data_IF_831420005164
#
_entry.id   IF_831420005164
#
_cell.length_a   1.000
_cell.length_b   1.000
_cell.length_c   1.000
_cell.angle_alpha   90.00
_cell.angle_beta   90.00
_cell.angle_gamma   90.00
#
_symmetry.space_group_name_H-M   'P 1'
#
loop_
_entity.id
_entity.type
_entity.pdbx_description
1 polymer ?
#
# COMPACT_ATOMS: atom_id res chain seq x y z
N UNK A 1 -31.56 -26.51 -50.94
CA UNK A 1 -30.66 -27.17 -51.66
C UNK A 1 -29.31 -27.02 -51.23
N UNK A 2 -29.04 -28.24 -51.01
CA UNK A 2 -27.59 -28.46 -50.31
C UNK A 2 -26.19 -27.35 -50.49
N UNK A 3 -25.98 -27.17 -49.47
CA UNK A 3 -24.42 -27.61 -49.08
C UNK A 3 -23.59 -27.68 -47.49
N UNK A 4 -23.55 -28.59 -47.16
CA UNK A 4 -22.29 -28.35 -45.54
C UNK A 4 -21.00 -27.61 -46.39
N UNK A 5 -20.36 -27.59 -45.73
CA UNK A 5 -18.46 -27.76 -45.63
C UNK A 5 -18.57 -27.14 -44.37
N UNK A 6 -17.84 -28.43 -43.58
CA UNK A 6 -16.83 -28.46 -42.20
C UNK A 6 -15.63 -28.05 -42.85
N UNK A 7 -14.93 -27.25 -41.66
CA UNK A 7 -13.36 -27.53 -41.92
C UNK A 7 -12.63 -27.63 -40.75
N UNK A 8 -12.11 -28.51 -40.69
CA UNK A 8 -11.26 -29.35 -39.71
C UNK A 8 -9.78 -29.15 -39.72
N UNK A 9 -9.47 -27.96 -39.02
CA UNK A 9 -7.36 -27.70 -39.15
C UNK A 9 -7.30 -28.62 -38.09
N UNK A 10 -6.02 -29.53 -38.27
CA UNK A 10 -4.96 -30.66 -37.64
C UNK A 10 -4.43 -29.93 -36.70
N UNK A 11 -4.37 -30.50 -35.19
CA UNK A 11 -3.26 -30.46 -34.28
C UNK A 11 -1.89 -31.23 -35.25
N UNK A 12 -0.99 -30.34 -35.47
CA UNK A 12 0.36 -31.05 -35.82
C UNK A 12 1.16 -31.46 -34.00
N UNK A 13 1.59 -32.27 -33.86
CA UNK A 13 2.15 -33.07 -32.91
C UNK A 13 3.52 -32.90 -33.53
N UNK A 14 4.25 -31.88 -32.65
CA UNK A 14 6.15 -31.88 -32.88
C UNK A 14 6.40 -33.28 -31.90
N UNK A 15 6.90 -34.07 -32.81
CA UNK A 15 7.43 -35.36 -32.12
C UNK A 15 9.09 -34.64 -31.60
N UNK A 16 9.32 -35.08 -30.19
CA UNK A 16 10.86 -34.62 -29.49
C UNK A 16 11.95 -36.02 -30.46
N UNK A 17 12.85 -35.71 -30.88
CA UNK A 17 14.08 -36.61 -31.46
C UNK A 17 14.97 -36.42 -30.08
N UNK A 18 15.47 -37.70 -29.88
CA UNK A 18 16.42 -37.74 -28.85
C UNK A 18 17.78 -38.04 -29.58
N UNK A 19 19.00 -37.63 -29.35
CA UNK A 19 20.33 -37.74 -29.67
C UNK A 19 21.23 -38.11 -28.11
N UNK A 20 21.48 -39.53 -28.42
CA UNK A 20 22.58 -40.45 -27.76
C UNK A 20 23.46 -39.89 -28.08
N UNK A 21 24.60 -39.48 -27.80
CA UNK A 21 25.94 -39.94 -28.12
C UNK A 21 27.28 -39.44 -27.37
N UNK A 22 27.64 -41.05 -26.71
CA UNK A 22 29.32 -41.20 -26.40
C UNK A 22 29.55 -40.64 -24.98
N UNK A 23 30.17 -41.58 -24.26
CA UNK A 23 31.32 -41.50 -23.23
C UNK A 23 32.44 -41.57 -23.89
N UNK A 24 33.44 -40.83 -23.06
CA UNK A 24 35.02 -40.64 -23.40
C UNK A 24 35.26 -40.70 -21.95
N UNK A 25 36.36 -42.10 -21.44
CA UNK A 25 37.28 -41.84 -20.32
C UNK A 25 37.97 -41.20 -21.31
N UNK A 26 38.89 -40.67 -19.97
CA UNK A 26 40.77 -40.65 -20.03
C UNK A 26 40.89 -40.56 -18.57
N UNK A 27 41.27 -41.89 -18.10
CA UNK A 27 42.07 -41.98 -16.76
C UNK A 27 43.53 -41.50 -17.13
N UNK A 28 44.30 -40.57 -16.11
CA UNK A 28 45.73 -40.28 -15.83
C UNK A 28 45.45 -40.04 -14.47
N UNK A 29 46.70 -40.85 -14.01
CA UNK A 29 47.23 -41.18 -12.36
C UNK A 29 48.86 -40.14 -12.38
N UNK A 30 49.26 -40.17 -11.51
CA UNK A 30 50.51 -39.75 -10.86
C UNK A 30 50.34 -38.24 -10.45
N UNK A 31 50.71 -37.78 -9.20
CA UNK A 31 51.74 -38.33 -8.59
C UNK A 31 51.48 -37.04 -7.05
N UNK A 32 51.44 -37.55 -5.89
CA UNK A 32 51.49 -36.47 -4.40
C UNK A 32 52.36 -36.36 -4.55
N UNK A 33 52.14 -34.45 -4.21
CA UNK A 33 53.26 -33.76 -3.97
C UNK A 33 52.93 -33.00 -2.83
N UNK A 34 53.23 -33.43 -1.77
CA UNK A 34 52.93 -32.93 -0.54
C UNK A 34 53.62 -31.58 0.02
N UNK A 35 53.44 -30.76 0.73
CA UNK A 35 53.66 -29.04 0.53
C UNK A 35 52.71 -28.80 1.32
N UNK A 36 53.49 -28.59 2.95
CA UNK A 36 53.24 -27.74 3.86
C UNK A 36 52.07 -26.85 4.12
N UNK A 37 51.27 -27.70 5.33
CA UNK A 37 50.46 -27.03 6.55
C UNK A 37 51.25 -25.63 6.71
N UNK A 38 51.22 -24.55 6.23
CA UNK A 38 51.74 -23.35 6.44
C UNK A 38 49.83 -22.94 7.51
N UNK A 39 50.30 -22.66 8.85
CA UNK A 39 48.98 -22.25 9.81
C UNK A 39 49.32 -20.66 9.54
N UNK A 40 48.29 -20.20 8.41
CA UNK A 40 48.29 -18.98 8.03
C UNK A 40 47.09 -18.87 9.63
N UNK A 41 47.81 -18.08 10.60
CA UNK A 41 46.77 -17.80 11.44
C UNK A 41 45.89 -16.20 10.86
N UNK A 42 44.55 -16.65 10.81
CA UNK A 42 43.70 -15.40 10.47
C UNK A 42 43.08 -14.97 12.14
N UNK A 43 44.02 -13.92 11.83
CA UNK A 43 43.17 -13.12 12.74
C UNK A 43 42.00 -12.97 12.58
N UNK A 44 40.99 -13.07 13.17
CA UNK A 44 40.02 -12.81 13.09
C UNK A 44 39.98 -11.07 14.09
N UNK A 45 40.20 -10.69 12.88
CA UNK A 45 39.38 -9.09 13.48
C UNK A 45 37.79 -9.47 13.36
N UNK A 46 37.53 -9.32 14.24
CA UNK A 46 36.02 -9.20 14.70
C UNK A 46 35.40 -7.77 13.85
N UNK A 47 35.07 -8.39 12.44
CA UNK A 47 34.38 -7.29 12.00
C UNK A 47 33.02 -7.00 12.85
N UNK A 48 33.20 -5.72 13.30
CA UNK A 48 32.28 -5.68 14.64
C UNK A 48 31.00 -4.56 13.16
N UNK A 49 30.17 -5.66 12.62
CA UNK A 49 28.60 -5.14 11.93
C UNK A 49 28.36 -4.29 12.21
N UNK A 50 29.04 -3.02 12.34
CA UNK A 50 28.63 -1.47 12.57
C UNK A 50 27.26 -1.12 11.56
N UNK A 51 26.15 -1.76 12.16
CA UNK A 51 24.94 -1.93 11.42
C UNK A 51 24.38 -0.27 11.62
N UNK A 52 25.21 0.77 10.78
CA UNK A 52 24.91 1.94 10.80
C UNK A 52 23.37 2.35 10.78
N UNK A 53 22.96 2.17 11.50
CA UNK A 53 21.26 2.69 11.51
C UNK A 53 21.08 3.74 10.78
N UNK A 54 20.99 3.93 9.42
CA UNK A 54 20.49 5.19 8.85
C UNK A 54 19.23 5.59 9.47
N UNK A 55 19.92 6.96 9.96
CA UNK A 55 19.12 8.41 10.33
C UNK A 55 18.15 8.26 10.67
N UNK A 56 17.85 7.57 12.17
CA UNK A 56 16.48 8.00 12.99
C UNK A 56 16.03 9.47 13.07
N UNK A 57 15.87 9.97 11.74
CA UNK A 57 15.17 10.93 11.82
C UNK A 57 14.57 11.77 12.93
N UNK A 58 14.86 12.47 13.39
CA UNK A 58 14.00 12.47 14.68
C UNK A 58 11.98 12.78 14.66
N UNK A 59 11.78 13.12 13.53
CA UNK A 59 10.52 13.45 13.49
C UNK A 59 9.80 12.35 12.20
N UNK A 60 10.03 11.04 11.92
CA UNK A 60 9.90 9.93 11.09
C UNK A 60 9.17 8.20 12.21
N UNK A 61 8.43 7.62 12.00
CA UNK A 61 7.67 6.35 12.36
C UNK A 61 8.25 5.52 11.73
N UNK A 62 8.74 4.76 12.48
CA UNK A 62 8.81 3.18 11.82
C UNK A 62 7.56 2.36 11.48
N UNK A 63 7.33 1.75 10.61
CA UNK A 63 5.86 0.91 10.46
C UNK A 63 6.21 -0.07 10.16
N UNK A 64 6.96 -0.79 9.25
CA UNK A 64 7.47 -1.77 8.88
C UNK A 64 8.97 -2.33 8.20
N UNK A 65 9.41 -3.39 8.56
CA UNK A 65 10.76 -3.25 8.24
C UNK A 65 11.28 -2.99 6.79
N UNK A 66 10.83 -3.61 6.05
CA UNK A 66 10.75 -3.15 4.60
C UNK A 66 10.04 -2.25 3.47
N UNK A 67 10.25 -1.19 4.76
CA UNK A 67 9.74 0.24 4.16
C UNK A 67 10.23 1.34 4.50
N UNK A 68 10.72 2.34 4.29
CA UNK A 68 11.19 3.52 4.85
C UNK A 68 10.24 4.33 6.03
N UNK A 69 10.62 4.52 6.85
CA UNK A 69 9.92 5.70 8.08
C UNK A 69 9.31 6.52 7.63
N UNK A 70 7.97 6.61 7.79
CA UNK A 70 6.48 7.66 7.56
C UNK A 70 7.12 8.95 8.48
N UNK A 71 6.75 10.19 7.65
CA UNK A 71 7.35 11.01 8.57
C UNK A 71 6.02 11.71 9.47
N UNK A 72 6.06 12.10 10.53
CA UNK A 72 5.32 12.77 11.63
C UNK A 72 4.46 13.95 11.03
N UNK A 73 5.28 15.08 9.91
CA UNK A 73 4.94 15.92 8.95
C UNK A 73 5.03 15.87 7.58
N UNK A 74 3.76 15.88 6.70
CA UNK A 74 5.05 16.48 5.26
C UNK A 74 4.22 17.98 5.36
N UNK A 75 4.85 18.59 4.86
CA UNK A 75 4.76 19.98 4.26
C UNK A 75 4.62 19.54 2.64
N UNK A 76 3.06 20.83 2.48
CA UNK A 76 3.37 20.94 1.11
C UNK A 76 4.54 20.73 0.08
N UNK A 77 4.93 19.77 -0.67
CA UNK A 77 5.50 19.84 -1.69
C UNK A 77 4.23 20.26 -2.86
N UNK A 78 5.32 20.80 -4.29
CA UNK A 78 4.20 21.40 -4.87
C UNK A 78 3.13 20.33 -5.99
N UNK A 79 3.28 18.90 -5.58
CA UNK A 79 2.18 17.65 -5.93
C UNK A 79 1.41 17.62 -4.56
N UNK A 80 1.06 18.13 -3.75
CA UNK A 80 0.15 18.03 -2.07
C UNK A 80 -0.88 19.36 -1.98
N UNK A 81 -1.82 18.94 -1.85
CA UNK A 81 -2.73 20.62 -1.37
C UNK A 81 -2.10 20.91 -0.01
N UNK A 82 -1.89 20.44 1.10
CA UNK A 82 -2.16 21.16 1.87
C UNK A 82 -0.60 20.34 2.77
N UNK A 83 -0.38 20.73 4.12
CA UNK A 83 0.19 20.67 5.60
C UNK A 83 -0.57 19.32 6.09
N UNK A 84 0.32 17.99 6.13
CA UNK A 84 -0.27 16.67 6.72
C UNK A 84 0.12 16.81 8.05
N UNK A 85 -0.58 16.14 9.04
CA UNK A 85 0.17 15.56 10.45
C UNK A 85 -0.13 14.60 10.80
N UNK A 86 0.73 13.37 10.84
CA UNK A 86 0.09 11.87 11.20
C UNK A 86 -0.15 11.85 12.59
N UNK A 87 -1.96 11.03 12.36
CA UNK A 87 -2.64 10.85 12.99
C UNK A 87 -2.60 9.13 13.67
N UNK A 88 -1.62 8.35 12.22
CA UNK A 88 -1.83 7.14 12.89
C UNK A 88 -1.60 5.89 11.51
N UNK A 89 -1.05 5.34 12.46
CA UNK A 89 0.22 4.43 11.36
C UNK A 89 -0.62 2.53 11.36
N UNK A 90 0.04 1.87 10.59
CA UNK A 90 0.16 0.35 11.02
C UNK A 90 0.34 -0.16 10.01
N UNK A 91 -0.02 -1.61 10.11
CA UNK A 91 0.18 -2.35 8.93
C UNK A 91 -1.10 -3.43 8.28
N UNK A 92 -1.55 -3.34 6.80
CA UNK A 92 -2.77 -4.01 6.52
C UNK A 92 -2.07 -5.77 6.05
N UNK A 93 -2.79 -6.52 6.91
CA UNK A 93 -2.74 -7.76 6.57
C UNK A 93 -3.79 -8.66 5.90
N UNK A 94 -3.63 -9.88 5.04
CA UNK A 94 -4.40 -10.74 4.25
C UNK A 94 -4.63 -12.03 5.11
N UNK A 95 -5.71 -12.82 4.64
CA UNK A 95 -5.64 -14.42 5.16
C UNK A 95 -5.78 -14.57 6.49
N UNK A 96 -6.01 -15.47 6.88
CA UNK A 96 -5.59 -16.60 8.35
C UNK A 96 -4.16 -16.53 8.85
N UNK A 97 -3.48 -16.49 7.73
CA UNK A 97 -1.56 -16.41 7.90
C UNK A 97 -1.36 -15.45 8.20
N UNK A 98 -2.16 -13.91 8.39
CA UNK A 98 -1.48 -12.71 8.57
C UNK A 98 -0.38 -12.02 7.71
N UNK A 99 -0.87 -12.70 6.48
CA UNK A 99 0.29 -11.94 5.42
C UNK A 99 0.57 -10.79 5.28
N UNK A 100 1.26 -10.01 5.59
CA UNK A 100 1.71 -8.63 5.25
C UNK A 100 1.56 -7.46 3.76
N UNK A 101 0.79 -7.14 3.63
CA UNK A 101 0.45 -6.46 2.08
C UNK A 101 1.11 -4.79 2.03
N UNK A 102 0.62 -3.79 3.09
CA UNK A 102 1.02 -3.16 2.83
C UNK A 102 1.26 -2.11 4.29
N UNK A 103 2.36 -1.36 4.92
CA UNK A 103 1.86 -0.07 5.57
C UNK A 103 1.88 0.72 5.30
N UNK A 104 1.04 1.75 6.04
CA UNK A 104 -0.36 2.68 6.25
C UNK A 104 0.05 3.94 7.18
N UNK A 105 0.17 5.14 6.90
CA UNK A 105 0.13 5.73 7.24
C UNK A 105 -1.03 6.70 7.35
N UNK A 106 -1.67 7.27 7.98
CA UNK A 106 -2.58 8.43 7.95
C UNK A 106 -2.53 9.46 8.62
N UNK A 107 -2.95 10.77 7.83
CA UNK A 107 -2.78 11.85 8.10
C UNK A 107 -3.99 12.78 8.32
N UNK A 108 -3.83 14.24 8.89
CA UNK A 108 -5.08 15.23 9.04
C UNK A 108 -4.50 16.22 8.26
N UNK A 109 -4.92 17.17 7.66
CA UNK A 109 -4.48 18.58 7.11
C UNK A 109 -4.80 19.43 8.58
N UNK A 110 -2.88 19.78 8.59
CA UNK A 110 -2.85 20.45 9.68
C UNK A 110 -3.98 21.97 9.98
N UNK A 111 -4.17 22.88 9.03
CA UNK A 111 -5.53 23.75 9.01
C UNK A 111 -6.72 23.28 9.63
N UNK A 112 -7.17 21.95 9.55
CA UNK A 112 -8.23 21.36 9.65
C UNK A 112 -8.44 20.87 11.05
N UNK A 113 -7.19 20.80 11.67
CA UNK A 113 -7.06 20.38 13.27
C UNK A 113 -8.02 20.97 13.99
N UNK A 114 -8.26 22.34 14.43
CA UNK A 114 -9.18 22.96 15.25
C UNK A 114 -10.51 22.34 14.77
N UNK A 115 -10.89 22.17 13.88
CA UNK A 115 -12.52 21.89 13.23
C UNK A 115 -12.85 20.66 13.70
N UNK A 116 -11.63 19.50 13.67
CA UNK A 116 -11.65 18.61 13.67
C UNK A 116 -12.23 18.46 15.40
N UNK A 117 -11.02 19.06 16.12
CA UNK A 117 -11.49 19.08 17.48
C UNK A 117 -12.89 19.14 18.04
N UNK A 118 -13.27 20.65 17.22
CA UNK A 118 -14.19 21.08 17.78
C UNK A 118 -15.67 19.89 17.62
N UNK A 119 -15.39 19.08 16.22
CA UNK A 119 -16.40 18.09 15.97
C UNK A 119 -16.21 16.83 16.63
N UNK A 120 -14.87 16.61 17.26
CA UNK A 120 -14.70 15.46 18.28
C UNK A 120 -15.49 15.80 19.67
N UNK A 121 -15.21 17.11 20.26
CA UNK A 121 -15.37 17.38 21.26
C UNK A 121 -17.18 17.53 21.47
N UNK A 122 -17.69 17.96 20.33
CA UNK A 122 -18.79 18.23 20.12
C UNK A 122 -19.93 16.61 20.39
N UNK A 123 -19.07 15.59 20.01
CA UNK A 123 -19.86 14.29 19.36
C UNK A 123 -19.76 13.27 20.46
N UNK A 124 -18.52 13.72 21.41
CA UNK A 124 -17.67 12.75 22.73
C UNK A 124 -17.19 12.03 21.87
N UNK A 125 -15.97 11.58 22.93
CA UNK A 125 -14.92 11.27 22.75
C UNK A 125 -14.81 9.62 22.86
N UNK A 126 -16.00 9.01 23.92
CA UNK A 126 -16.39 8.14 23.76
C UNK A 126 -16.85 7.46 22.45
N UNK A 127 -17.77 7.78 21.39
CA UNK A 127 -18.27 7.53 20.93
C UNK A 127 -17.04 7.10 19.66
N UNK A 128 -15.82 7.87 19.36
CA UNK A 128 -14.83 7.53 18.61
C UNK A 128 -14.11 6.62 19.02
N UNK A 129 -14.03 5.86 20.43
CA UNK A 129 -13.48 4.67 20.63
C UNK A 129 -14.36 3.70 20.72
N UNK A 130 -15.51 3.80 20.58
CA UNK A 130 -16.62 2.54 20.17
C UNK A 130 -16.77 2.04 18.94
N UNK A 131 -16.38 0.99 18.68
CA UNK A 131 -16.19 0.57 17.14
C UNK A 131 -17.62 0.72 15.91
N UNK A 132 -18.45 0.48 17.27
CA UNK A 132 -20.18 0.57 16.50
C UNK A 132 -20.56 1.99 16.26
N UNK A 133 -19.90 3.11 17.23
CA UNK A 133 -20.54 4.23 16.61
C UNK A 133 -19.50 5.29 16.06
N UNK A 134 -17.94 4.73 16.22
CA UNK A 134 -16.91 5.55 15.63
C UNK A 134 -17.03 5.58 14.01
N UNK A 135 -17.94 4.92 13.22
CA UNK A 135 -18.68 5.93 11.90
C UNK A 135 -19.19 6.85 11.77
N UNK A 136 -20.15 6.87 12.80
CA UNK A 136 -20.35 8.17 12.85
C UNK A 136 -19.84 9.74 13.06
N UNK A 137 -19.16 9.68 13.98
CA UNK A 137 -17.98 10.27 14.02
C UNK A 137 -16.79 10.69 12.78
N UNK A 138 -16.44 9.63 12.02
CA UNK A 138 -16.00 9.96 11.01
C UNK A 138 -15.99 10.50 9.83
N UNK A 139 -17.55 10.05 9.67
CA UNK A 139 -18.66 10.33 9.08
C UNK A 139 -18.74 11.92 8.78
N UNK A 140 -19.40 12.58 10.27
CA UNK A 140 -19.10 13.96 10.27
C UNK A 140 -17.88 14.70 10.37
N UNK A 141 -16.58 14.32 10.57
CA UNK A 141 -15.22 14.75 9.68
C UNK A 141 -15.35 14.79 8.35
N UNK A 142 -15.40 13.86 7.54
CA UNK A 142 -15.81 14.02 6.16
C UNK A 142 -16.59 14.84 5.69
N UNK A 143 -17.85 14.68 6.16
CA UNK A 143 -19.10 15.50 5.89
C UNK A 143 -18.85 17.35 6.28
N UNK A 144 -17.77 17.47 6.79
CA UNK A 144 -17.44 18.91 6.82
C UNK A 144 -15.68 18.86 6.41
N UNK A 145 -15.54 18.41 5.73
CA UNK A 145 -14.53 18.49 4.56
C UNK A 145 -13.47 18.87 5.31
N UNK A 146 -12.72 17.65 6.55
CA UNK A 146 -11.76 17.64 7.22
C UNK A 146 -11.19 16.68 6.33
N UNK A 147 -9.83 17.05 5.81
CA UNK A 147 -9.16 16.39 5.16
C UNK A 147 -8.03 15.77 5.37
N UNK A 148 -7.77 14.52 4.96
CA UNK A 148 -7.06 13.11 5.26
C UNK A 148 -6.35 12.76 3.84
N UNK A 149 -4.93 12.32 4.66
CA UNK A 149 -3.99 11.48 3.59
C UNK A 149 -3.91 10.33 4.16
N UNK A 150 -4.07 9.51 3.44
CA UNK A 150 -3.01 8.13 3.18
C UNK A 150 -2.56 7.71 2.43
N UNK A 151 -0.77 7.60 2.93
CA UNK A 151 0.38 6.90 2.39
C UNK A 151 0.49 5.04 2.48
N UNK A 152 0.23 4.41 1.43
CA UNK A 152 0.31 3.26 1.25
C UNK A 152 1.75 3.12 1.13
N UNK A 153 2.57 2.02 1.47
CA UNK A 153 3.40 1.66 1.09
C UNK A 153 3.83 0.03 0.65
N UNK A 154 3.88 -0.59 -0.06
CA UNK A 154 3.45 -2.08 -0.51
C UNK A 154 5.23 -2.77 0.11
N UNK A 155 5.13 -3.89 1.42
CA UNK A 155 6.09 -4.29 1.88
C UNK A 155 6.70 -5.66 1.02
N UNK A 156 6.35 -5.49 -0.40
CA UNK A 156 6.78 -6.70 -1.29
C UNK A 156 6.18 -5.94 -2.35
N UNK A 157 6.67 -6.06 -3.14
CA UNK A 157 6.34 -6.22 -5.60
C UNK A 157 4.87 -6.39 -5.54
N UNK A 158 4.62 -5.46 -6.27
CA UNK A 158 3.07 -5.11 -6.47
C UNK A 158 3.03 -4.75 -7.44
N UNK A 159 1.91 -4.65 -8.41
CA UNK A 159 1.29 -3.90 -9.58
C UNK A 159 0.27 -2.85 -9.27
N UNK A 160 0.25 -1.80 -10.32
CA UNK A 160 -1.08 -0.83 -10.63
C UNK A 160 -2.23 -1.30 -10.31
N UNK A 161 -2.30 -2.42 -11.14
CA UNK A 161 -3.96 -3.55 -11.50
C UNK A 161 -4.02 -3.96 -9.67
N UNK A 162 -2.92 -4.85 -9.11
CA UNK A 162 -3.70 -4.59 -7.70
C UNK A 162 -3.71 -3.78 -6.73
N UNK A 163 -2.78 -2.79 -6.20
CA UNK A 163 -3.45 -1.75 -5.58
C UNK A 163 -5.08 -1.26 -5.95
N UNK A 164 -4.67 -1.11 -7.57
CA UNK A 164 -6.64 -0.27 -7.59
C UNK A 164 -7.58 -1.37 -7.36
N UNK A 165 -7.53 -2.65 -7.36
CA UNK A 165 -8.26 -3.82 -7.15
C UNK A 165 -8.57 -4.48 -5.96
N UNK A 166 -7.44 -4.20 -5.42
CA UNK A 166 -7.35 -4.28 -3.77
C UNK A 166 -8.57 -2.94 -3.19
N UNK A 167 -8.10 -1.80 -3.56
CA UNK A 167 -8.89 -0.34 -2.85
C UNK A 167 -10.26 -0.49 -3.36
N UNK A 168 -10.83 -0.79 -4.53
CA UNK A 168 -11.84 -1.19 -4.89
C UNK A 168 -12.60 -2.05 -4.37
N UNK A 169 -12.11 -2.91 -3.61
CA UNK A 169 -12.79 -3.93 -3.07
C UNK A 169 -12.80 -3.23 -1.43
N UNK A 170 -12.10 -2.72 -1.03
CA UNK A 170 -11.63 -2.01 0.20
C UNK A 170 -13.48 -1.54 0.76
N UNK A 171 -13.23 -0.39 -0.75
CA UNK A 171 -14.60 0.81 -0.88
C UNK A 171 -15.68 0.00 -0.67
N UNK A 172 -16.04 -1.43 -1.41
CA UNK A 172 -17.26 -2.12 -1.62
C UNK A 172 -17.40 -2.51 -0.21
N UNK A 173 -16.10 -2.94 0.41
CA UNK A 173 -16.89 -3.74 1.62
C UNK A 173 -17.39 -3.37 2.91
N UNK A 174 -17.30 -1.81 2.83
CA UNK A 174 -18.06 -1.03 3.44
C UNK A 174 -19.82 -1.42 3.61
N UNK A 175 -20.64 -1.38 4.51
CA UNK A 175 -21.83 -1.81 4.50
C UNK A 175 -22.74 -0.82 3.78
N UNK A 176 -22.34 0.64 3.75
CA UNK A 176 -23.32 1.50 3.17
C UNK A 176 -22.82 1.32 1.84
N UNK A 177 -21.93 1.05 1.09
CA UNK A 177 -21.24 0.53 -0.52
C UNK A 177 -22.77 0.80 -0.78
N UNK A 178 -23.38 -1.01 -0.26
CA UNK A 178 -24.58 -1.34 -1.46
C UNK A 178 -25.98 0.15 -1.53
N UNK A 179 -25.64 1.39 -0.48
CA UNK A 179 -27.11 2.19 -0.67
C UNK A 179 -26.65 3.34 -1.55
N UNK A 180 -25.42 3.12 -1.96
CA UNK A 180 -24.84 4.57 -2.80
C UNK A 180 -25.06 4.47 -4.39
N UNK A 181 -25.90 2.95 -4.82
CA UNK A 181 -26.03 2.71 -5.91
C UNK A 181 -25.31 3.48 -7.06
N UNK A 182 -26.18 3.98 -8.07
CA UNK A 182 -25.20 4.52 -9.26
C UNK A 182 -24.06 5.63 -8.89
N UNK A 183 -23.96 6.27 -8.22
CA UNK A 183 -23.00 7.25 -7.45
C UNK A 183 -22.13 6.79 -7.18
N UNK A 184 -21.87 5.41 -6.58
CA UNK A 184 -20.54 4.99 -6.05
C UNK A 184 -19.84 4.27 -7.59
N UNK A 185 -20.74 3.46 -8.17
CA UNK A 185 -20.93 2.57 -9.64
C UNK A 185 -19.51 3.77 -10.24
N UNK A 186 -20.31 5.12 -10.78
CA UNK A 186 -19.49 6.00 -11.21
C UNK A 186 -18.61 6.55 -10.69
N UNK A 187 -18.21 6.54 -9.53
CA UNK A 187 -16.71 7.10 -8.87
C UNK A 187 -15.65 6.09 -8.51
N UNK A 188 -16.25 4.16 -8.92
CA UNK A 188 -15.30 3.28 -8.90
C UNK A 188 -14.86 3.60 -10.18
N UNK A 189 -15.73 3.70 -11.37
CA UNK A 189 -15.08 3.77 -12.55
C UNK A 189 -14.08 4.90 -13.50
N UNK A 190 -14.62 6.10 -12.08
CA UNK A 190 -13.33 7.23 -12.26
C UNK A 190 -12.14 6.84 -11.92
N UNK A 191 -12.54 5.93 -10.55
CA UNK A 191 -11.23 5.48 -10.00
C UNK A 191 -10.10 4.02 -10.35
N UNK A 192 -11.23 3.49 -11.65
CA UNK A 192 -10.44 2.92 -12.42
C UNK A 192 -9.47 3.40 -12.95
N UNK A 193 -9.87 4.43 -14.11
CA UNK A 193 -9.64 5.42 -15.07
C UNK A 193 -8.33 6.02 -14.70
N UNK A 194 -7.77 6.07 -13.36
CA UNK A 194 -6.59 6.73 -12.99
C UNK A 194 -5.77 5.96 -13.04
N UNK A 195 -6.00 4.27 -13.38
CA UNK A 195 -4.86 3.88 -13.62
C UNK A 195 -4.79 3.38 -15.29
N UNK A 196 -5.63 3.53 -16.28
CA UNK A 196 -5.69 3.21 -17.36
C UNK A 196 -4.37 3.50 -17.96
N UNK A 197 -3.62 2.04 -18.55
CA UNK A 197 -2.68 1.79 -19.20
C UNK A 197 -1.41 1.56 -18.53
N UNK A 198 -1.69 2.16 -17.01
CA UNK A 198 -0.72 1.42 -16.26
C UNK A 198 -0.63 -0.11 -15.69
N UNK A 199 0.45 -0.70 -16.50
CA UNK A 199 0.66 -1.85 -16.32
C UNK A 199 1.66 -2.65 -15.67
N UNK A 200 2.92 -1.54 -15.24
CA UNK A 200 3.92 -1.63 -14.47
C UNK A 200 3.61 -1.98 -13.40
N UNK A 201 4.91 -2.42 -12.55
CA UNK A 201 4.98 -2.78 -11.49
C UNK A 201 4.76 -1.71 -10.31
N UNK A 202 4.57 -2.16 -9.44
CA UNK A 202 4.82 -1.44 -7.94
C UNK A 202 5.77 -1.49 -7.36
N UNK A 203 7.27 -1.21 -7.34
CA UNK A 203 8.12 -1.99 -6.03
C UNK A 203 7.80 -1.87 -4.78
N UNK A 204 8.27 -2.60 -4.31
CA UNK A 204 8.36 -2.31 -2.62
C UNK A 204 8.93 -1.25 -1.98
N UNK A 205 8.31 -0.44 -0.45
CA UNK A 205 8.76 0.82 -0.22
C UNK A 205 8.57 2.02 -1.31
N UNK A 206 8.08 2.19 -2.41
CA UNK A 206 7.02 3.05 -3.16
C UNK A 206 5.91 3.57 -2.60
N UNK A 207 5.17 4.57 -2.77
CA UNK A 207 4.42 5.37 -2.52
C UNK A 207 2.42 5.38 -3.15
N UNK A 208 1.84 4.78 -2.93
CA UNK A 208 0.56 5.43 -3.24
C UNK A 208 -0.26 6.54 -2.02
N UNK A 209 -0.46 7.62 -2.42
CA UNK A 209 -0.75 8.73 -1.89
C UNK A 209 -1.94 8.66 -1.74
N UNK A 210 -2.86 8.68 -1.09
CA UNK A 210 -4.31 8.96 -1.73
C UNK A 210 -4.98 10.28 -0.77
N UNK A 211 -5.03 11.58 -0.92
CA UNK A 211 -6.01 12.50 -0.64
C UNK A 211 -6.79 13.13 -0.45
N UNK A 212 -7.94 13.35 0.40
CA UNK A 212 -9.34 13.95 0.19
C UNK A 212 -8.87 15.28 -0.08
N UNK A 213 -10.02 15.61 -1.23
CA UNK A 213 -9.75 17.20 -1.20
C UNK A 213 -11.18 17.90 -1.03
N UNK A 214 -11.34 19.20 -1.36
CA UNK A 214 -12.50 20.04 -1.37
C UNK A 214 -13.81 19.23 -1.93
N UNK A 215 -14.38 18.96 -0.74
CA UNK A 215 -16.07 18.96 -1.23
C UNK A 215 -15.94 17.13 -1.54
N UNK A 216 -14.69 16.21 -0.87
CA UNK A 216 -14.88 14.93 -0.55
C UNK A 216 -14.19 14.38 -1.85
N UNK A 217 -13.74 14.87 -2.99
CA UNK A 217 -12.89 14.42 -4.03
C UNK A 217 -11.59 13.82 -3.62
N UNK A 218 -11.54 12.76 -4.48
CA UNK A 218 -10.28 11.90 -3.92
C UNK A 218 -8.98 12.02 -5.29
N UNK A 219 -7.95 12.51 -4.78
CA UNK A 219 -6.46 12.31 -5.62
C UNK A 219 -5.92 11.64 -5.37
N UNK A 220 -5.00 10.82 -6.31
CA UNK A 220 -4.38 10.07 -6.27
C UNK A 220 -3.09 10.02 -6.77
N UNK A 221 -1.91 9.93 -6.35
CA UNK A 221 -0.15 10.34 -6.79
C UNK A 221 0.29 9.09 -6.71
N UNK A 222 1.39 8.64 -7.08
CA UNK A 222 2.63 7.96 -7.22
C UNK A 222 3.74 8.59 -6.84
N UNK A 223 4.46 8.14 -5.78
CA UNK A 223 5.65 8.51 -5.39
C UNK A 223 6.50 7.26 -5.85
N UNK A 224 7.82 7.58 -6.33
CA UNK A 224 8.68 6.45 -6.55
C UNK A 224 9.76 7.70 -5.36
N UNK A 225 9.82 6.55 -4.25
CA UNK A 225 10.59 6.95 -3.47
C UNK A 225 12.46 7.05 -3.61
N UNK A 226 12.88 6.23 -4.34
CA UNK A 226 14.18 6.30 -4.96
C UNK A 226 14.46 7.63 -5.51
N UNK A 227 13.69 7.61 -6.33
CA UNK A 227 13.91 9.11 -7.55
C UNK A 227 13.63 10.69 -6.40
N UNK A 228 12.59 10.38 -5.64
CA UNK A 228 11.65 11.50 -4.68
C UNK A 228 10.82 11.90 -6.14
N UNK A 229 10.24 11.47 -6.69
CA UNK A 229 9.57 11.96 -7.95
C UNK A 229 8.07 11.34 -7.44
N UNK A 230 7.07 12.94 -7.64
CA UNK A 230 6.19 12.20 -7.60
C UNK A 230 5.00 12.62 -8.72
N UNK A 231 4.41 11.19 -9.31
CA UNK A 231 3.81 11.58 -10.19
C UNK A 231 2.02 11.24 -10.39
N UNK A 232 1.10 12.40 -10.49
CA UNK A 232 -0.12 12.64 -10.20
C UNK A 232 -0.98 11.46 -10.90
N UNK A 233 -1.79 10.78 -10.46
CA UNK A 233 -2.60 9.64 -11.65
C UNK A 233 -4.10 10.55 -11.34
N UNK A 234 -4.42 10.75 -10.74
CA UNK A 234 -5.42 11.36 -11.78
C UNK A 234 -6.29 12.28 -10.06
N UNK A 235 -7.81 12.93 -10.29
CA UNK A 235 -9.03 12.88 -9.63
C UNK A 235 -10.15 12.36 -9.63
N UNK A 236 -10.69 11.33 -8.43
CA UNK A 236 -11.96 11.02 -8.74
C UNK A 236 -12.97 12.12 -7.52
N UNK A 237 -13.97 12.30 -8.73
CA UNK A 237 -15.15 13.60 -8.33
C UNK A 237 -16.04 13.24 -7.32
N UNK A 238 -16.31 11.95 -7.20
CA UNK A 238 -17.36 11.52 -6.85
C UNK A 238 -17.03 11.30 -4.92
N UNK A 239 -17.68 12.07 -4.37
CA UNK A 239 -17.26 12.09 -2.85
C UNK A 239 -17.13 10.94 -1.95
N UNK A 240 -18.33 10.04 -2.72
CA UNK A 240 -18.41 8.57 -2.10
C UNK A 240 -17.58 7.28 -1.67
N UNK A 241 -16.56 7.96 -2.88
CA UNK A 241 -15.44 6.48 -3.13
C UNK A 241 -14.40 7.02 -2.12
N UNK A 242 -14.14 8.35 -1.66
CA UNK A 242 -13.24 8.86 -0.86
C UNK A 242 -13.72 8.57 1.28
N UNK A 243 -15.07 8.58 0.81
CA UNK A 243 -15.56 8.77 2.11
C UNK A 243 -15.70 6.88 2.99
N UNK A 244 -16.27 6.29 1.73
CA UNK A 244 -16.26 4.98 2.24
C UNK A 244 -14.68 4.40 2.45
N UNK A 245 -13.74 4.85 1.74
CA UNK A 245 -12.40 4.36 2.20
C UNK A 245 -11.87 4.84 3.24
N UNK A 246 -11.99 6.15 3.46
CA UNK A 246 -11.46 6.77 4.88
C UNK A 246 -12.44 6.12 5.78
N UNK A 247 -13.43 5.97 5.63
CA UNK A 247 -14.34 4.91 6.89
C UNK A 247 -14.07 3.43 7.49
N UNK A 248 -13.51 2.75 5.88
CA UNK A 248 -13.23 1.53 6.21
C UNK A 248 -11.47 1.61 7.30
N UNK A 249 -11.08 2.62 7.06
CA UNK A 249 -9.74 2.71 7.58
C UNK A 249 -9.71 3.51 8.97
N UNK A 250 -10.97 4.11 9.30
CA UNK A 250 -10.28 4.64 10.45
C UNK A 250 -11.37 4.26 11.08
N UNK A 251 -12.57 3.34 11.04
CA UNK A 251 -13.79 3.32 12.05
C UNK A 251 -14.28 1.66 11.91
N UNK A 252 -15.21 1.48 12.77
CA UNK A 252 -15.78 0.35 12.34
C UNK A 252 -15.65 -1.00 13.43
N UNK A 253 -16.76 -1.85 13.19
CA UNK A 253 -16.44 -3.19 13.84
C UNK A 253 -15.07 -4.07 13.21
N UNK A 254 -15.56 -3.83 11.58
CA UNK A 254 -14.57 -4.57 11.06
C UNK A 254 -14.00 -3.91 10.11
N UNK A 255 -12.64 -2.83 10.40
CA UNK A 255 -11.56 -2.11 9.70
C UNK A 255 -10.84 -2.74 8.78
N UNK A 256 -10.23 -2.00 7.93
CA UNK A 256 -9.31 -3.04 7.21
C UNK A 256 -8.06 -3.17 7.82
N UNK A 257 -7.87 -2.66 8.87
CA UNK A 257 -6.70 -3.25 9.86
C UNK A 257 -7.16 -2.51 11.37
N UNK A 258 -7.16 -3.65 11.85
CA UNK A 258 -7.36 -3.20 13.59
C UNK A 258 -6.50 -2.43 14.57
N UNK A 259 -4.70 -2.38 14.10
CA UNK A 259 -3.59 -1.67 15.03
C UNK A 259 -3.90 -0.26 14.07
N UNK A 260 -4.03 -0.26 12.90
CA UNK A 260 -4.22 1.22 12.31
C UNK A 260 -5.65 1.78 12.85
N UNK A 261 -6.78 1.03 12.77
CA UNK A 261 -7.52 2.20 13.56
C UNK A 261 -7.14 2.55 14.97
N UNK A 262 -7.05 2.00 16.13
CA UNK A 262 -6.68 2.08 17.21
C UNK A 262 -5.53 2.92 16.99
N UNK A 263 -3.87 2.75 16.54
CA UNK A 263 -3.48 4.25 16.38
C UNK A 263 -4.27 5.46 15.97
N UNK A 264 -5.14 5.38 14.63
CA UNK A 264 -5.81 6.61 14.44
C UNK A 264 -6.84 7.21 15.66
N UNK A 265 -7.78 6.03 16.09
CA UNK A 265 -8.00 6.93 16.94
C UNK A 265 -7.44 7.64 18.08
N UNK A 266 -6.43 7.22 18.50
CA UNK A 266 -5.27 7.58 19.64
C UNK A 266 -4.91 9.08 18.66
N UNK A 267 -4.27 8.93 17.86
CA UNK A 267 -3.90 10.30 17.40
C UNK A 267 -5.21 11.17 17.13
N UNK A 268 -6.14 10.64 16.89
CA UNK A 268 -7.36 11.58 16.83
C UNK A 268 -7.72 12.67 18.28
N UNK A 269 -7.63 11.57 19.33
CA UNK A 269 -7.77 11.99 20.81
C UNK A 269 -6.42 12.94 21.09
N UNK A 270 -5.28 12.76 21.00
CA UNK A 270 -4.43 14.13 21.08
C UNK A 270 -4.24 15.10 20.37
N UNK A 271 -5.23 15.68 18.94
CA UNK A 271 -5.49 16.25 18.41
C UNK A 271 -5.94 17.67 19.69
#
# INVERSE_FOLDING_TARGET
MFRLFTQRSAFLFVKRSASVITRRNVFTYSLPLAIGFSSLAFLQTPTLLDSKTEDEKPNTVRVDSNVAPFPLEIKKPDQFQEDFHLIGYGVRTVTFLQMRVYAIGIYIAQRDIPKATKILTKLGHDKLTTPAESPEVIAELLANDVKFMARISPVRDTDFNHLRDGLIRSILAHPKSKELGEKLTSGLDQFRELFRGRRDSVPKNHLLCLETRTGGKLSVSYVNTMTKETVPLGVVDEPSVSNQLFLQYLSGVKPLSEPLRKSCVHGLLSL
#
